data_IF_484378313254
#
_entry.id   IF_484378313254
#
_cell.length_a   1.000
_cell.length_b   1.000
_cell.length_c   1.000
_cell.angle_alpha   90.00
_cell.angle_beta   90.00
_cell.angle_gamma   90.00
#
_symmetry.space_group_name_H-M   'P 1'
#
loop_
_entity.id
_entity.type
_entity.pdbx_description
1 polymer ?
#
# COMPACT_ATOMS: atom_id res chain seq x y z
N UNK A 1 -6.51 -6.79 -15.35
CA UNK A 1 -7.54 -5.66 -15.19
C UNK A 1 -7.83 -4.18 -16.58
N UNK A 2 -9.14 -3.90 -16.90
CA UNK A 2 -9.39 -3.12 -17.06
C UNK A 2 -10.34 -2.17 -16.24
N UNK A 3 -9.91 -0.43 -16.95
CA UNK A 3 -10.08 0.34 -16.49
C UNK A 3 -11.53 0.79 -17.14
N UNK A 4 -12.62 0.58 -15.93
CA UNK A 4 -14.10 1.02 -16.95
C UNK A 4 -14.04 2.77 -17.04
N UNK A 5 -14.63 3.00 -17.95
CA UNK A 5 -14.81 4.42 -18.30
C UNK A 5 -16.26 4.57 -18.45
N UNK A 6 -16.70 5.93 -17.86
CA UNK A 6 -18.19 6.70 -17.76
C UNK A 6 -18.66 6.99 -18.58
N UNK A 7 -19.72 7.00 -19.62
CA UNK A 7 -20.23 7.56 -20.63
C UNK A 7 -20.21 9.73 -19.77
N UNK A 8 -19.37 10.22 -20.49
CA UNK A 8 -19.70 11.80 -19.76
C UNK A 8 -21.68 12.72 -20.35
N UNK A 9 -22.24 12.00 -19.25
CA UNK A 9 -23.53 12.14 -18.69
C UNK A 9 -23.22 13.79 -18.41
N UNK A 10 -21.83 13.91 -16.89
CA UNK A 10 -22.36 14.76 -16.55
C UNK A 10 -20.68 15.16 -16.36
N UNK A 11 -20.45 16.97 -15.65
CA UNK A 11 -19.38 17.36 -15.40
C UNK A 11 -17.89 16.21 -14.78
N UNK A 12 -18.96 15.55 -13.91
CA UNK A 12 -18.08 14.34 -12.79
C UNK A 12 -18.32 13.47 -13.38
N UNK A 13 -18.97 13.06 -14.30
CA UNK A 13 -18.47 11.65 -14.95
C UNK A 13 -17.87 11.76 -16.23
N UNK A 14 -17.76 12.65 -16.69
CA UNK A 14 -16.66 13.28 -17.97
C UNK A 14 -15.31 12.14 -17.85
N UNK A 15 -14.56 12.90 -16.76
CA UNK A 15 -13.11 12.48 -16.50
C UNK A 15 -13.19 11.12 -15.22
N UNK A 16 -13.95 10.31 -14.82
CA UNK A 16 -14.17 9.96 -14.16
C UNK A 16 -14.00 7.73 -14.88
N UNK A 17 -13.14 7.17 -14.16
CA UNK A 17 -13.08 6.01 -13.89
C UNK A 17 -12.82 5.09 -13.08
N UNK A 18 -13.06 4.02 -13.09
CA UNK A 18 -13.01 2.78 -12.17
C UNK A 18 -12.99 1.43 -12.63
N UNK A 19 -12.62 1.07 -11.63
CA UNK A 19 -12.07 -0.72 -11.58
C UNK A 19 -13.03 -1.01 -12.18
N UNK A 20 -13.72 -2.04 -13.25
CA UNK A 20 -14.02 -3.40 -13.79
C UNK A 20 -14.18 -4.69 -12.70
N UNK A 21 -13.59 -4.74 -11.64
CA UNK A 21 -13.75 -5.87 -10.96
C UNK A 21 -13.49 -6.93 -11.41
N UNK A 22 -12.87 -7.12 -12.87
CA UNK A 22 -12.86 -8.41 -13.26
C UNK A 22 -12.42 -9.59 -12.87
N UNK A 23 -11.04 -9.37 -12.10
CA UNK A 23 -10.39 -10.43 -11.23
C UNK A 23 -11.28 -10.75 -10.11
N UNK A 24 -12.23 -10.16 -9.50
CA UNK A 24 -12.95 -10.32 -8.18
C UNK A 24 -14.25 -11.34 -8.25
N UNK A 25 -14.25 -12.58 -7.49
CA UNK A 25 -14.68 -13.81 -8.22
C UNK A 25 -15.14 -13.78 -6.78
N UNK A 26 -15.40 -13.35 -5.55
CA UNK A 26 -16.44 -13.27 -4.19
C UNK A 26 -16.65 -11.81 -4.00
N UNK A 27 -18.00 -11.56 -3.55
CA UNK A 27 -18.05 -10.04 -3.04
C UNK A 27 -18.30 -10.27 -1.26
N UNK A 28 -18.50 -11.28 -1.06
CA UNK A 28 -18.86 -12.10 0.43
C UNK A 28 -17.19 -11.99 1.25
N UNK A 29 -17.26 -11.12 2.02
CA UNK A 29 -15.71 -11.81 2.81
C UNK A 29 -16.12 -12.76 3.69
N UNK A 30 -15.06 -13.26 4.11
CA UNK A 30 -15.02 -14.85 5.27
C UNK A 30 -15.40 -13.90 6.62
N UNK A 31 -16.25 -14.30 7.21
CA UNK A 31 -16.17 -13.50 8.44
C UNK A 31 -15.47 -14.15 9.58
N UNK A 32 -15.04 -15.08 9.89
CA UNK A 32 -13.96 -15.27 10.75
C UNK A 32 -12.67 -14.59 10.97
N UNK A 33 -12.49 -14.34 9.59
CA UNK A 33 -11.07 -12.87 9.28
C UNK A 33 -11.70 -11.81 9.29
N UNK A 34 -12.94 -11.25 9.76
CA UNK A 34 -13.53 -9.52 9.66
C UNK A 34 -13.25 -9.70 11.39
N UNK A 35 -12.36 -8.01 11.53
CA UNK A 35 -12.76 -7.63 12.87
C UNK A 35 -13.07 -5.86 12.45
N UNK A 36 -13.68 -5.61 13.49
CA UNK A 36 -14.01 -4.30 13.57
C UNK A 36 -13.07 -3.09 13.48
N UNK A 37 -13.41 -2.13 12.70
CA UNK A 37 -12.41 -1.14 12.20
C UNK A 37 -12.96 0.07 12.61
N UNK A 38 -12.50 0.74 14.14
CA UNK A 38 -13.16 2.27 14.68
C UNK A 38 -12.35 2.98 13.56
N UNK A 39 -13.41 4.57 13.60
CA UNK A 39 -12.96 5.57 12.88
C UNK A 39 -12.55 6.43 14.00
N UNK A 40 -11.24 6.29 13.71
CA UNK A 40 -10.20 7.32 14.54
C UNK A 40 -10.38 8.73 14.09
N UNK A 41 -11.00 8.98 12.86
CA UNK A 41 -10.38 10.35 12.00
C UNK A 41 -9.32 11.62 12.31
N UNK A 42 -8.27 10.67 12.02
CA UNK A 42 -6.73 11.62 12.41
C UNK A 42 -6.90 12.18 13.41
N UNK A 43 -6.87 11.61 15.21
CA UNK A 43 -6.98 11.58 16.40
C UNK A 43 -6.18 10.82 16.71
N UNK A 44 -4.72 10.85 17.93
CA UNK A 44 -4.47 10.47 18.64
C UNK A 44 -4.99 9.54 20.21
N UNK A 45 -4.10 8.96 20.76
CA UNK A 45 -5.04 8.42 21.77
C UNK A 45 -4.93 9.31 22.83
N UNK A 46 -5.12 10.47 22.36
CA UNK A 46 -5.19 11.75 23.79
C UNK A 46 -6.01 12.56 23.11
N UNK A 47 -6.85 12.29 21.84
CA UNK A 47 -8.11 12.69 21.31
C UNK A 47 -7.85 14.20 19.91
N UNK A 48 -6.14 14.45 20.01
CA UNK A 48 -5.57 15.32 19.61
C UNK A 48 -5.27 15.38 18.39
N UNK A 49 -6.23 16.04 17.09
CA UNK A 49 -5.87 16.10 15.71
C UNK A 49 -4.55 15.97 15.18
N UNK A 50 -4.14 14.48 14.69
CA UNK A 50 -2.69 14.42 14.73
C UNK A 50 -2.27 14.29 12.96
N UNK A 51 -3.13 14.50 12.57
CA UNK A 51 -3.49 13.92 11.31
C UNK A 51 -4.73 14.64 10.24
N UNK A 52 -4.66 15.78 9.51
CA UNK A 52 -5.70 16.35 9.05
C UNK A 52 -6.52 15.88 8.43
N UNK A 53 -7.82 16.50 7.97
CA UNK A 53 -8.21 16.14 6.36
C UNK A 53 -8.19 14.78 6.54
N UNK A 54 -8.63 13.46 7.46
CA UNK A 54 -9.50 12.60 7.66
C UNK A 54 -10.23 12.40 8.74
N UNK A 55 -11.72 11.53 7.78
CA UNK A 55 -12.53 11.53 8.74
C UNK A 55 -13.52 10.74 7.94
N UNK A 56 -15.30 10.78 8.26
CA UNK A 56 -15.88 10.50 7.91
C UNK A 56 -16.29 9.03 6.96
N UNK A 57 -16.80 8.67 6.04
CA UNK A 57 -16.30 7.98 4.37
C UNK A 57 -17.42 6.92 4.88
N UNK A 58 -17.41 5.71 4.45
CA UNK A 58 -18.38 4.57 4.56
C UNK A 58 -17.77 3.96 5.44
N UNK A 59 -18.51 2.97 6.18
CA UNK A 59 -18.57 1.68 6.99
C UNK A 59 -17.44 0.63 6.54
N UNK A 60 -16.23 0.49 6.91
CA UNK A 60 -15.82 -0.90 6.82
C UNK A 60 -15.15 -1.86 8.14
N UNK A 61 -15.21 -2.94 7.77
CA UNK A 61 -14.58 -3.78 8.35
C UNK A 61 -13.02 -4.18 8.28
N UNK A 62 -12.14 -4.63 9.25
CA UNK A 62 -10.85 -4.68 9.02
C UNK A 62 -10.85 -6.29 8.58
N UNK A 63 -9.99 -6.62 6.95
CA UNK A 63 -9.92 -8.04 7.01
C UNK A 63 -8.27 -8.27 7.27
N UNK A 64 -8.46 -9.52 8.41
CA UNK A 64 -6.90 -9.84 8.49
C UNK A 64 -6.11 -10.37 7.65
N UNK A 65 -5.34 -10.14 7.52
CA UNK A 65 -4.48 -10.54 6.17
C UNK A 65 -3.24 -11.05 6.97
N UNK A 66 -2.44 -12.29 6.49
CA UNK A 66 -1.54 -13.00 6.89
C UNK A 66 -0.38 -12.37 5.76
N UNK A 67 0.37 -11.29 7.11
CA UNK A 67 1.87 -10.67 6.33
C UNK A 67 2.96 -11.86 6.51
N UNK A 68 2.81 -12.78 7.40
CA UNK A 68 3.61 -13.40 8.19
C UNK A 68 4.20 -14.49 7.48
N UNK A 69 3.04 -15.29 6.75
CA UNK A 69 3.28 -16.17 5.79
C UNK A 69 4.06 -17.76 6.95
N UNK A 70 3.80 -17.95 7.78
CA UNK A 70 4.53 -18.81 8.76
C UNK A 70 3.96 -20.24 8.67
N UNK A 71 3.00 -20.45 8.00
CA UNK A 71 2.37 -21.70 7.96
C UNK A 71 3.48 -22.36 7.09
N UNK A 72 4.56 -23.47 7.26
CA UNK A 72 5.47 -24.08 6.53
C UNK A 72 5.06 -25.22 6.29
N UNK A 73 5.25 -25.86 4.92
CA UNK A 73 5.48 -27.37 4.31
C UNK A 73 3.68 -27.54 3.76
N UNK A 74 2.99 -26.72 4.47
CA UNK A 74 1.41 -26.98 4.23
C UNK A 74 0.84 -26.50 3.38
N UNK A 75 0.19 -27.12 2.17
CA UNK A 75 -0.15 -26.49 0.94
C UNK A 75 -1.23 -25.90 0.98
N UNK A 76 -1.82 -24.89 0.33
CA UNK A 76 -3.09 -23.87 0.28
C UNK A 76 -3.15 -23.84 -0.66
N UNK A 77 -4.40 -23.94 -0.88
CA UNK A 77 -5.56 -22.91 -2.09
C UNK A 77 -5.92 -22.15 -2.15
N UNK A 78 -6.12 -21.39 -3.36
CA UNK A 78 -6.59 -20.01 -3.31
C UNK A 78 -8.57 -20.44 -3.82
N UNK A 79 -9.15 -19.79 -2.51
CA UNK A 79 -10.77 -20.22 -2.70
C UNK A 79 -11.22 -18.85 -3.97
N UNK A 80 -11.23 -17.81 -3.37
CA UNK A 80 -11.27 -16.78 -3.74
C UNK A 80 -10.92 -15.51 -4.42
N UNK A 81 -10.32 -14.87 -4.80
CA UNK A 81 -9.91 -13.19 -5.14
C UNK A 81 -11.02 -11.90 -4.88
N UNK A 82 -10.61 -10.90 -3.48
CA UNK A 82 -11.89 -10.06 -3.34
C UNK A 82 -11.07 -8.86 -3.02
N UNK A 83 -12.49 -8.02 -3.29
CA UNK A 83 -11.90 -6.31 -2.69
C UNK A 83 -12.33 -6.35 -1.71
N UNK A 84 -10.80 -5.70 -1.46
CA UNK A 84 -10.79 -4.87 0.73
C UNK A 84 -10.76 -3.53 0.17
N UNK A 85 -11.43 -2.73 0.52
CA UNK A 85 -11.66 -1.39 0.87
C UNK A 85 -10.45 -0.38 1.70
N UNK A 86 -9.87 -1.58 2.14
CA UNK A 86 -8.67 -0.70 3.43
C UNK A 86 -7.29 -0.66 2.46
N UNK A 87 -7.19 -1.43 1.58
CA UNK A 87 -6.26 -1.57 0.93
C UNK A 87 -6.20 -1.10 -0.52
N UNK A 88 -5.27 -0.54 -1.24
CA UNK A 88 -4.98 -0.70 -2.84
C UNK A 88 -5.26 -2.27 -3.51
N UNK A 89 -4.66 -2.77 -2.87
CA UNK A 89 -4.57 -4.07 -3.79
C UNK A 89 -5.69 -5.02 -3.85
N UNK A 90 -5.82 -6.35 -4.02
CA UNK A 90 -6.93 -6.93 -3.93
C UNK A 90 -6.21 -8.04 -2.69
N UNK A 91 -7.03 -8.93 -2.20
CA UNK A 91 -7.11 -10.19 -1.69
C UNK A 91 -7.43 -11.55 -2.15
N UNK A 92 -6.63 -12.43 -1.47
CA UNK A 92 -7.25 -13.70 -2.29
C UNK A 92 -6.92 -14.56 -0.54
N UNK A 93 -8.42 -15.19 -0.45
CA UNK A 93 -8.77 -15.95 0.84
C UNK A 93 -8.09 -17.69 0.40
N UNK A 94 -7.02 -17.67 1.32
CA UNK A 94 -6.29 -19.06 0.89
C UNK A 94 -7.38 -20.22 2.15
N UNK A 95 -7.24 -21.65 1.22
CA UNK A 95 -7.88 -22.76 2.00
C UNK A 95 -6.49 -23.72 2.19
N UNK A 96 -6.04 -23.98 3.13
CA UNK A 96 -5.05 -25.18 3.96
C UNK A 96 -5.12 -25.87 4.13
N UNK A 97 -4.67 -27.01 3.60
CA UNK A 97 -5.39 -28.44 3.38
C UNK A 97 -4.99 -28.85 4.78
N UNK A 98 -5.02 -28.46 5.97
CA UNK A 98 -5.56 -28.69 7.00
C UNK A 98 -6.99 -28.14 7.77
N UNK A 99 -7.43 -27.19 6.66
CA UNK A 99 -8.63 -26.60 6.92
C UNK A 99 -9.06 -25.30 7.01
N UNK A 100 -7.94 -25.01 7.53
CA UNK A 100 -7.35 -23.70 8.27
C UNK A 100 -7.82 -22.44 6.85
N UNK A 101 -8.16 -21.15 7.16
CA UNK A 101 -8.34 -19.98 6.14
C UNK A 101 -7.33 -19.10 6.16
N UNK A 102 -6.82 -18.53 5.63
CA UNK A 102 -6.29 -16.97 5.84
C UNK A 102 -6.48 -16.17 4.10
N UNK A 103 -6.45 -14.71 4.74
CA UNK A 103 -6.04 -13.71 3.54
C UNK A 103 -4.55 -13.45 3.56
N UNK A 104 -4.45 -13.31 2.17
CA UNK A 104 -3.01 -13.04 1.79
C UNK A 104 -3.16 -12.18 0.69
N UNK A 105 -2.48 -11.19 0.34
CA UNK A 105 -2.60 -10.39 -0.78
C UNK A 105 -2.34 -10.89 -2.39
N UNK A 106 -3.56 -10.94 -2.99
CA UNK A 106 -3.47 -11.23 -4.50
C UNK A 106 -2.26 -10.78 -5.13
N UNK A 107 -1.16 -12.05 -5.62
CA UNK A 107 -0.15 -11.40 -6.62
C UNK A 107 -0.94 -11.55 -7.59
N UNK A 108 -0.08 -10.54 -8.85
CA UNK A 108 -0.48 -10.59 -10.21
C UNK A 108 -0.28 -12.32 -11.16
N UNK A 109 -1.15 -12.19 -11.69
CA UNK A 109 -1.72 -13.38 -12.76
C UNK A 109 -2.18 -14.70 -11.72
N UNK A 110 -2.42 -14.49 -10.54
CA UNK A 110 -3.18 -15.23 -9.66
C UNK A 110 -4.31 -16.11 -9.87
N UNK A 111 -5.29 -17.19 -9.76
CA UNK A 111 -6.65 -17.40 -10.16
C UNK A 111 -7.23 -18.42 -9.52
N UNK A 112 -8.06 -18.62 -8.88
CA UNK A 112 -9.19 -19.55 -7.71
C UNK A 112 -8.30 -20.53 -8.74
N UNK A 113 -8.12 -21.54 -7.51
CA UNK A 113 -7.48 -22.69 -7.92
C UNK A 113 -6.01 -23.50 -7.67
N UNK A 114 -5.06 -22.02 -7.50
CA UNK A 114 -3.65 -21.89 -7.64
C UNK A 114 -3.16 -22.05 -6.56
N UNK A 115 -2.44 -23.07 -6.57
CA UNK A 115 -1.59 -23.75 -5.38
C UNK A 115 -0.51 -22.52 -4.93
N UNK A 116 -0.42 -22.69 -2.99
CA UNK A 116 0.87 -21.54 -2.76
C UNK A 116 0.95 -22.55 -1.44
N UNK A 117 2.28 -22.38 -1.37
CA UNK A 117 3.24 -23.00 -0.27
C UNK A 117 3.64 -21.74 0.48
N UNK A 118 4.43 -22.08 2.07
CA UNK A 118 5.36 -20.88 2.58
C UNK A 118 6.55 -22.18 2.97
N UNK A 119 7.43 -21.77 3.26
CA UNK A 119 8.77 -22.51 3.68
C UNK A 119 9.94 -22.86 2.77
N UNK A 120 11.27 -23.04 3.19
CA UNK A 120 11.96 -23.27 2.08
C UNK A 120 11.91 -24.47 1.32
N UNK A 121 11.19 -25.70 1.77
CA UNK A 121 10.90 -26.29 -0.13
C UNK A 121 9.72 -25.86 -0.74
N UNK A 122 9.68 -25.20 -0.63
CA UNK A 122 8.89 -24.27 -1.45
C UNK A 122 9.30 -23.91 -2.51
N UNK A 123 8.43 -23.89 -3.74
CA UNK A 123 9.23 -23.61 -5.24
C UNK A 123 9.26 -22.49 -5.53
N UNK A 124 9.74 -22.19 -6.59
CA UNK A 124 9.78 -20.61 -7.01
C UNK A 124 8.71 -20.01 -7.94
N UNK A 125 7.44 -20.53 -7.40
CA UNK A 125 6.06 -19.89 -8.16
C UNK A 125 5.55 -18.73 -7.29
N UNK A 126 4.66 -18.27 -7.92
CA UNK A 126 4.27 -16.88 -7.95
C UNK A 126 3.28 -17.01 -6.59
N UNK A 127 3.13 -16.34 -5.97
CA UNK A 127 2.80 -16.15 -4.81
C UNK A 127 3.04 -17.36 -3.23
N UNK A 128 4.22 -18.31 -3.39
CA UNK A 128 5.21 -18.65 -2.52
C UNK A 128 5.92 -17.92 -1.92
N UNK A 129 6.16 -18.15 -0.22
CA UNK A 129 6.21 -17.31 0.56
C UNK A 129 7.83 -17.98 1.27
N UNK A 130 8.87 -17.48 1.25
CA UNK A 130 10.09 -17.75 2.14
C UNK A 130 11.11 -17.15 2.22
N UNK A 131 12.55 -17.52 3.12
CA UNK A 131 13.13 -16.39 3.35
C UNK A 131 14.11 -15.96 2.10
N UNK A 132 14.51 -15.14 2.50
CA UNK A 132 15.21 -13.95 1.11
C UNK A 132 16.09 -14.71 0.62
N UNK A 133 16.99 -15.60 1.92
CA UNK A 133 18.57 -16.29 1.38
C UNK A 133 17.92 -17.32 0.30
N UNK A 134 16.58 -18.02 0.76
CA UNK A 134 15.90 -18.99 -0.56
C UNK A 134 16.05 -18.17 -1.87
N UNK A 135 15.44 -17.01 -2.23
CA UNK A 135 14.81 -16.99 -3.34
C UNK A 135 16.15 -16.56 -4.63
N UNK A 136 16.12 -17.17 -5.82
CA UNK A 136 17.07 -16.55 -6.70
C UNK A 136 17.29 -15.45 -6.62
N UNK A 137 18.68 -14.74 -7.03
CA UNK A 137 19.04 -13.33 -7.66
C UNK A 137 18.14 -12.86 -8.99
N UNK A 138 17.71 -11.74 -8.97
CA UNK A 138 17.01 -11.26 -10.30
C UNK A 138 15.04 -11.42 -9.75
N UNK A 139 14.96 -12.32 -9.03
CA UNK A 139 13.36 -13.12 -8.59
C UNK A 139 12.89 -11.48 -8.27
N UNK A 140 11.58 -11.32 -8.84
CA UNK A 140 10.31 -10.16 -8.18
C UNK A 140 10.48 -11.06 -7.00
N UNK A 141 9.65 -10.26 -6.27
CA UNK A 141 9.15 -10.00 -4.77
C UNK A 141 8.25 -9.28 -4.32
N UNK A 142 7.61 -9.15 -3.47
CA UNK A 142 6.59 -8.60 -2.83
C UNK A 142 6.69 -9.09 -1.33
N UNK A 143 5.68 -8.31 -0.27
CA UNK A 143 5.73 -8.26 1.19
C UNK A 143 6.54 -8.87 1.96
N UNK A 144 7.33 -7.68 1.83
CA UNK A 144 8.74 -8.18 2.41
C UNK A 144 9.20 -7.90 3.98
N UNK A 145 9.48 -8.99 4.76
CA UNK A 145 10.39 -8.49 5.80
C UNK A 145 11.19 -7.42 5.87
N UNK A 146 11.01 -6.30 7.24
CA UNK A 146 12.50 -5.61 7.41
C UNK A 146 13.03 -6.61 9.02
N UNK A 147 12.27 -7.05 9.70
CA UNK A 147 12.72 -8.07 10.97
C UNK A 147 11.98 -9.33 11.01
N UNK A 148 13.15 -10.15 11.11
CA UNK A 148 12.47 -11.61 11.03
C UNK A 148 11.07 -11.63 11.65
N UNK A 149 10.26 -12.47 11.34
CA UNK A 149 8.97 -12.76 12.09
C UNK A 149 7.96 -11.74 12.62
N UNK A 150 8.37 -10.43 11.87
CA UNK A 150 7.39 -9.54 12.22
C UNK A 150 6.36 -8.88 11.10
N UNK A 151 6.52 -10.03 9.66
CA UNK A 151 5.47 -9.73 8.83
C UNK A 151 6.37 -8.74 7.67
N UNK A 152 5.43 -9.23 6.76
CA UNK A 152 5.53 -8.42 5.51
C UNK A 152 5.33 -6.64 5.88
N UNK A 153 6.11 -5.63 5.68
CA UNK A 153 6.13 -4.18 5.47
C UNK A 153 6.25 -3.58 4.28
N UNK A 154 7.29 -3.87 3.38
CA UNK A 154 7.24 -2.88 2.51
C UNK A 154 6.74 -4.32 1.20
N UNK A 155 6.69 -3.24 -0.21
CA UNK A 155 5.91 -3.38 -0.92
C UNK A 155 4.54 -4.71 -1.32
N UNK A 156 3.82 -3.49 -0.30
CA UNK A 156 2.16 -4.24 -0.35
C UNK A 156 1.00 -3.98 -0.76
N UNK A 157 1.25 -2.40 -1.59
CA UNK A 157 0.47 -1.93 -2.84
C UNK A 157 0.11 -1.97 -3.95
N UNK A 158 -1.12 -2.11 -4.08
CA UNK A 158 -1.30 -2.85 -5.75
C UNK A 158 -0.01 -1.98 -6.70
N UNK A 159 -0.09 -2.94 -7.36
CA UNK A 159 0.94 -3.28 -8.50
C UNK A 159 2.70 -2.90 -8.15
N UNK A 160 3.31 -2.92 -6.77
CA UNK A 160 4.10 -2.68 -6.00
C UNK A 160 5.05 -4.15 -6.04
N UNK A 161 5.83 -3.82 -6.54
CA UNK A 161 7.35 -4.93 -6.88
C UNK A 161 8.74 -4.28 -6.32
N UNK A 162 9.34 -5.33 -5.69
CA UNK A 162 10.90 -5.76 -5.91
C UNK A 162 11.69 -6.35 -6.33
N UNK A 163 13.27 -6.34 -6.93
CA UNK A 163 13.98 -7.26 -7.43
C UNK A 163 15.12 -7.73 -6.06
N UNK A 164 15.38 -8.66 -6.24
CA UNK A 164 16.53 -9.23 -5.59
C UNK A 164 17.34 -9.20 -6.69
N UNK A 165 18.84 -8.53 -5.75
CA UNK A 165 19.38 -8.10 -6.53
C UNK A 165 21.20 -8.91 -6.10
N UNK A 166 21.24 -9.70 -5.39
CA UNK A 166 22.47 -9.82 -4.70
C UNK A 166 22.35 -10.22 -3.19
N UNK A 167 23.49 -11.54 -2.71
CA UNK A 167 23.29 -11.52 -1.30
C UNK A 167 24.83 -11.68 -0.83
N UNK A 168 24.91 -11.22 0.33
CA UNK A 168 26.09 -10.38 0.61
C UNK A 168 25.88 -11.18 2.19
N UNK A 169 26.66 -12.29 2.96
CA UNK A 169 26.64 -12.64 3.88
C UNK A 169 25.52 -12.94 4.60
N UNK A 170 25.22 -12.19 4.97
CA UNK A 170 23.96 -12.15 6.31
C UNK A 170 22.87 -11.47 5.87
N UNK A 171 23.14 -10.67 5.03
CA UNK A 171 22.12 -9.93 4.19
C UNK A 171 21.79 -9.90 2.47
N UNK A 172 20.69 -9.55 2.11
CA UNK A 172 19.91 -9.43 0.81
C UNK A 172 19.98 -8.52 0.15
N UNK A 173 20.43 -7.50 -1.05
CA UNK A 173 20.36 -6.91 -1.93
C UNK A 173 18.98 -6.73 -2.24
N UNK A 174 18.02 -5.53 -2.03
CA UNK A 174 16.87 -5.84 -2.79
C UNK A 174 16.99 -4.19 -3.26
N UNK A 175 16.63 -4.36 -4.30
CA UNK A 175 16.08 -2.52 -4.92
C UNK A 175 14.40 -2.74 -5.07
N UNK A 176 13.94 -1.69 -4.48
CA UNK A 176 12.05 -1.07 -4.10
C UNK A 176 12.60 -0.21 -5.54
N UNK A 177 10.94 -0.62 -5.56
CA UNK A 177 10.12 0.01 -7.01
C UNK A 177 10.76 2.41 -6.97
N UNK A 178 11.02 2.61 -5.84
CA UNK A 178 11.79 3.87 -5.71
C UNK A 178 12.92 3.82 -5.89
N UNK A 179 13.36 2.71 -6.73
CA UNK A 179 15.29 2.97 -6.95
C UNK A 179 16.07 2.78 -5.86
N UNK A 180 15.62 2.87 -4.85
CA UNK A 180 16.62 2.96 -3.44
C UNK A 180 16.64 1.24 -3.47
N UNK A 181 18.15 1.13 -3.22
CA UNK A 181 18.95 -0.42 -3.27
C UNK A 181 18.91 -0.72 -1.11
N UNK A 182 18.26 -1.37 -0.87
CA UNK A 182 18.81 -1.68 0.34
C UNK A 182 19.11 -3.14 0.92
N UNK A 183 19.77 -3.01 2.08
CA UNK A 183 20.55 -4.07 2.46
C UNK A 183 18.88 -4.97 3.72
N UNK A 184 18.63 -6.18 3.55
CA UNK A 184 17.40 -7.05 4.79
C UNK A 184 18.11 -8.38 4.90
N UNK A 185 17.76 -8.64 6.16
CA UNK A 185 18.72 -9.66 6.46
C UNK A 185 18.09 -10.94 5.99
N UNK A 186 18.93 -11.88 5.24
CA UNK A 186 18.47 -13.32 4.71
C UNK A 186 17.39 -13.88 5.07
N UNK A 187 17.21 -13.64 6.54
CA UNK A 187 16.12 -14.88 7.44
C UNK A 187 14.88 -14.29 6.97
N UNK A 188 14.61 -13.05 6.92
CA UNK A 188 13.60 -11.82 6.63
C UNK A 188 12.81 -13.03 5.47
N UNK A 189 11.36 -13.33 5.60
CA UNK A 189 10.33 -13.58 4.31
C UNK A 189 9.98 -12.62 3.24
N UNK A 190 9.88 -12.96 1.87
CA UNK A 190 9.26 -12.19 0.92
C UNK A 190 8.64 -13.08 0.53
N UNK A 191 7.19 -12.95 -0.34
CA UNK A 191 5.93 -13.71 -1.20
C UNK A 191 6.97 -13.11 -2.92
N UNK A 192 6.45 -14.71 -3.50
CA UNK A 192 7.38 -13.95 -4.48
C UNK A 192 6.74 -13.74 -5.65
N UNK A 193 6.68 -12.99 -6.59
CA UNK A 193 5.83 -12.04 -7.73
C UNK A 193 5.31 -10.99 -7.19
N UNK A 194 4.89 -10.02 -8.19
CA UNK A 194 4.36 -8.48 -7.89
C UNK A 194 2.89 -8.62 -7.31
N UNK A 195 2.31 -7.29 -6.27
CA UNK A 195 1.14 -7.27 -6.35
C UNK A 195 0.49 -6.78 -7.21
N UNK A 196 -0.96 -7.80 -7.37
CA UNK A 196 -2.05 -7.59 -8.58
C UNK A 196 -3.02 -6.28 -8.64
N UNK A 197 -3.79 -6.05 -9.43
CA UNK A 197 -4.35 -4.81 -9.22
C UNK A 197 -3.77 -3.19 -9.91
N UNK A 198 -2.60 -3.57 -10.51
CA UNK A 198 -1.42 -2.50 -11.01
C UNK A 198 -1.89 -1.40 -11.32
N UNK A 199 -3.35 -1.41 -12.39
CA UNK A 199 -3.98 -0.37 -12.41
C UNK A 199 -4.36 0.87 -11.69
N UNK A 200 -4.48 0.20 -10.27
CA UNK A 200 -5.30 1.34 -9.42
C UNK A 200 -5.12 2.50 -9.82
N UNK A 201 -3.69 3.02 -9.71
CA UNK A 201 -3.52 4.22 -9.72
C UNK A 201 -3.84 5.01 -10.59
N UNK A 202 -3.78 4.60 -11.84
CA UNK A 202 -5.13 4.86 -13.36
C UNK A 202 -6.03 5.72 -12.86
N UNK A 203 -6.97 5.01 -11.80
CA UNK A 203 -8.36 5.45 -11.50
C UNK A 203 -8.45 6.61 -11.38
N UNK A 204 -9.35 7.53 -12.01
CA UNK A 204 -9.77 9.01 -11.96
C UNK A 204 -11.23 9.10 -10.56
N UNK A 205 -10.89 9.76 -9.52
CA UNK A 205 -12.06 9.27 -8.57
C UNK A 205 -13.22 10.01 -9.05
N UNK A 206 -13.07 11.56 -10.34
CA UNK A 206 -13.76 12.18 -10.96
C UNK A 206 -15.08 13.08 -10.11
N UNK A 207 -15.20 12.87 -8.96
CA UNK A 207 -15.73 13.64 -7.99
C UNK A 207 -15.69 14.05 -6.45
N UNK A 208 -15.92 14.97 -5.82
CA UNK A 208 -15.20 15.43 -4.43
C UNK A 208 -16.23 14.07 -3.35
N UNK A 209 -17.53 14.08 -3.81
CA UNK A 209 -18.14 12.93 -2.80
C UNK A 209 -17.83 11.80 -2.91
N UNK A 210 -16.80 10.98 -4.13
CA UNK A 210 -16.16 9.69 -4.04
C UNK A 210 -14.58 9.79 -3.33
N UNK A 211 -13.84 11.25 -3.10
CA UNK A 211 -13.09 11.56 -2.06
C UNK A 211 -13.64 10.84 -0.74
N UNK A 212 -14.86 11.99 -0.27
CA UNK A 212 -15.07 11.82 0.84
C UNK A 212 -15.76 10.39 1.44
N UNK A 213 -16.27 9.58 0.54
CA UNK A 213 -16.23 7.90 0.84
C UNK A 213 -14.73 7.50 1.06
N UNK A 214 -13.98 8.07 0.65
CA UNK A 214 -12.75 7.01 1.31
C UNK A 214 -12.12 8.07 2.75
N UNK A 215 -13.29 8.59 3.14
CA UNK A 215 -12.52 9.49 4.25
C UNK A 215 -11.33 10.50 3.96
N UNK A 216 -11.14 11.07 2.88
CA UNK A 216 -10.83 12.35 2.89
C UNK A 216 -11.76 13.36 3.07
N UNK A 217 -11.23 14.08 3.81
CA UNK A 217 -12.21 15.68 4.18
C UNK A 217 -11.61 17.02 3.41
N UNK A 218 -12.11 17.65 2.90
CA UNK A 218 -12.13 18.56 2.20
C UNK A 218 -10.47 19.37 2.84
N UNK A 219 -9.59 19.96 1.86
CA UNK A 219 -8.99 20.57 2.24
C UNK A 219 -8.95 22.35 1.66
N UNK A 220 -8.69 23.49 2.46
CA UNK A 220 -8.36 24.68 2.33
C UNK A 220 -7.31 24.88 1.92
N UNK A 221 -7.01 26.09 0.66
CA UNK A 221 -5.92 26.21 0.59
C UNK A 221 -5.82 27.45 1.42
N UNK A 222 -4.22 28.16 1.53
CA UNK A 222 -4.06 28.77 2.64
C UNK A 222 -4.19 30.25 2.19
N UNK A 223 -3.69 30.07 0.83
CA UNK A 223 -4.43 31.57 -0.08
C UNK A 223 -5.33 31.95 0.10
N UNK A 224 -6.68 31.42 0.71
CA UNK A 224 -8.12 31.97 1.10
C UNK A 224 -8.34 32.10 2.26
N UNK A 225 -7.25 31.98 3.38
CA UNK A 225 -7.70 32.15 4.75
C UNK A 225 -7.19 33.48 5.41
N UNK A 226 -7.25 34.30 6.73
CA UNK A 226 -6.71 35.37 6.70
C UNK A 226 -5.22 35.21 7.57
N UNK A 227 -4.22 36.51 7.49
CA UNK A 227 -2.65 36.29 7.58
C UNK A 227 -2.42 35.88 9.26
N UNK A 228 -3.37 35.63 9.99
CA UNK A 228 -3.19 34.84 11.10
C UNK A 228 -3.16 33.42 10.82
N UNK A 229 -3.91 33.02 10.05
CA UNK A 229 -4.19 31.39 9.86
C UNK A 229 -3.26 30.94 8.66
N UNK A 230 -2.61 31.59 8.07
CA UNK A 230 -1.54 30.75 7.13
C UNK A 230 -0.53 31.83 6.75
N UNK A 231 0.61 31.08 6.54
CA UNK A 231 1.59 32.47 5.81
C UNK A 231 1.65 32.97 4.52
N UNK A 232 0.41 32.16 4.16
CA UNK A 232 0.00 32.75 2.22
C UNK A 232 -1.38 33.29 2.44
N UNK A 233 -2.03 34.11 3.77
CA UNK A 233 -3.39 34.69 3.78
C UNK A 233 -3.35 35.78 3.47
N UNK A 234 -4.28 36.15 3.47
CA UNK A 234 -4.89 37.70 3.31
C UNK A 234 -4.68 38.13 1.77
N UNK A 235 -5.02 39.66 1.57
CA UNK A 235 -5.21 39.72 0.25
C UNK A 235 -6.22 40.14 -0.44
N UNK A 236 -6.33 40.82 -1.59
CA UNK A 236 -8.24 40.82 -2.49
C UNK A 236 -7.72 39.93 -3.31
N UNK A 237 -9.39 39.36 -3.52
CA UNK A 237 -9.76 38.52 -4.35
C UNK A 237 -8.78 37.02 -4.71
N UNK A 238 -7.99 36.91 -5.34
CA UNK A 238 -7.46 35.90 -5.80
C UNK A 238 -5.60 36.17 -6.07
N UNK A 239 -5.27 36.13 -4.33
CA UNK A 239 -4.24 36.50 -4.10
C UNK A 239 -3.00 35.60 -4.12
N UNK A 240 -1.70 36.16 -4.67
CA UNK A 240 -0.64 34.67 -5.20
C UNK A 240 0.24 34.40 -3.52
N UNK A 241 1.27 33.43 -3.45
CA UNK A 241 1.68 33.23 -3.02
C UNK A 241 2.62 34.29 -1.96
N UNK A 242 2.78 35.41 -2.56
CA UNK A 242 3.68 36.16 -1.80
C UNK A 242 5.42 35.72 -1.54
N UNK A 243 5.41 34.65 -1.51
CA UNK A 243 6.73 34.22 -0.88
C UNK A 243 7.72 32.91 -1.95
N UNK A 244 8.64 32.74 -1.77
CA UNK A 244 9.93 32.40 -2.85
C UNK A 244 9.81 31.39 -2.50
N UNK A 245 8.96 30.27 -2.14
CA UNK A 245 8.52 28.79 -1.81
C UNK A 245 7.12 28.89 -0.94
N UNK A 246 6.57 27.83 -1.40
CA UNK A 246 4.79 27.57 -0.57
C UNK A 246 5.49 27.15 0.66
N UNK A 247 4.84 27.70 1.60
CA UNK A 247 4.79 27.37 3.12
C UNK A 247 3.73 26.23 3.54
N UNK A 248 3.94 25.74 4.67
CA UNK A 248 2.91 25.08 5.48
C UNK A 248 2.03 26.00 6.08
N UNK A 249 1.23 25.51 6.86
CA UNK A 249 0.83 26.63 8.06
C UNK A 249 1.46 27.00 9.25
N UNK A 250 2.66 26.01 9.33
CA UNK A 250 3.58 26.71 10.64
C UNK A 250 4.97 26.91 10.02
N UNK A 251 4.67 27.41 8.54
CA UNK A 251 6.26 28.53 8.38
C UNK A 251 6.81 27.92 7.33
N UNK A 252 7.12 26.33 7.58
CA UNK A 252 8.12 25.44 6.90
C UNK A 252 7.47 25.28 5.57
N UNK A 253 9.00 25.59 4.19
CA UNK A 253 9.07 25.45 3.19
C UNK A 253 8.00 23.85 2.56
N UNK A 254 7.36 23.68 1.74
CA UNK A 254 6.69 22.66 1.46
C UNK A 254 7.76 22.02 0.16
N UNK A 255 8.62 22.86 -0.57
CA UNK A 255 8.96 22.00 -1.84
C UNK A 255 10.37 22.31 -1.57
N UNK A 256 10.98 21.36 -2.09
CA UNK A 256 12.47 21.13 -2.30
C UNK A 256 13.71 20.77 -0.54
N UNK A 257 12.44 20.98 -0.10
CA UNK A 257 13.16 20.65 1.55
C UNK A 257 13.22 19.62 2.00
N UNK A 258 14.61 18.93 2.13
CA UNK A 258 14.70 17.34 2.39
C UNK A 258 14.20 17.02 4.20
N UNK A 259 13.30 16.61 4.47
CA UNK A 259 12.25 16.09 5.57
C UNK A 259 13.06 14.77 6.61
N UNK A 260 13.94 13.99 5.49
CA UNK A 260 14.33 12.96 6.22
C UNK A 260 15.80 13.99 7.08
N UNK A 261 15.77 13.31 8.19
CA UNK A 261 16.65 13.42 9.00
C UNK A 261 18.21 12.83 8.90
N UNK A 262 19.44 13.32 9.10
CA UNK A 262 20.79 13.17 8.80
C UNK A 262 20.64 11.67 10.35
N UNK A 263 21.84 10.49 10.11
CA UNK A 263 22.36 9.66 10.76
C UNK A 263 20.63 8.44 11.44
N UNK A 264 19.84 8.46 10.51
CA UNK A 264 19.15 7.95 11.08
C UNK A 264 19.51 5.94 10.88
N UNK A 265 19.11 5.36 11.99
CA UNK A 265 19.94 4.24 12.26
C UNK A 265 19.38 3.21 10.59
N UNK A 266 18.27 3.54 10.17
CA UNK A 266 18.02 2.30 8.88
C UNK A 266 19.32 3.24 7.72
N UNK A 267 19.92 4.22 7.79
CA UNK A 267 20.67 4.74 6.75
C UNK A 267 22.04 3.47 6.63
N UNK A 268 22.75 2.77 7.61
CA UNK A 268 23.65 1.69 7.34
C UNK A 268 23.20 1.00 6.45
N UNK A 269 21.59 0.44 6.39
CA UNK A 269 20.61 -0.71 5.74
C UNK A 269 20.49 0.07 4.23
N UNK A 270 20.52 1.29 3.56
CA UNK A 270 21.12 1.84 2.12
C UNK A 270 21.53 1.83 1.42
N UNK A 271 22.05 1.11 0.64
CA UNK A 271 23.48 0.87 -0.24
C UNK A 271 23.23 2.00 -1.05
N UNK A 272 22.36 2.14 -1.54
CA UNK A 272 21.72 3.40 -2.79
C UNK A 272 20.44 3.93 -2.45
N UNK A 273 20.16 5.30 -2.34
CA UNK A 273 19.44 5.76 -2.33
C UNK A 273 18.47 6.29 -3.51
N UNK A 274 17.56 6.64 -3.43
CA UNK A 274 16.60 6.69 -4.33
C UNK A 274 16.87 7.90 -5.89
N UNK A 275 17.18 7.82 -7.04
CA UNK A 275 17.31 8.98 -7.42
C UNK A 275 16.19 9.86 -7.59
N UNK A 276 16.67 11.29 -7.59
CA UNK A 276 15.51 12.53 -7.46
C UNK A 276 14.88 12.82 -8.87
#
# INVERSE_FOLDING_TARGET
MAIKKYKPTTNARRNMTGSDFAEITSTTPERTLLQPLPKKAGRNNQGRMTVRHKGGGHKRQYRVIDFKRIKDGVPGRIATIEYDPNRSANIALVVYADGAKSYILAPKGVKVGHEIMSGPDADIKTGNAMALQDIPVGTTIHNIELKPGRGGQLVRSAGASAQVLGKEGKYVLVRLRSGEVRMILATCRATIGSVGNEQHELINVGKAGRSRWKRQRPTVRGSVMNPNDHPHGGGEGRAPIGRPSPMSPWGKPTLGKKTRRGKNRSDKLIVRKRKK
#
